data_IF_028951343885
#
_entry.id   IF_028951343885
#
_cell.length_a   1.000
_cell.length_b   1.000
_cell.length_c   1.000
_cell.angle_alpha   90.00
_cell.angle_beta   90.00
_cell.angle_gamma   90.00
#
_symmetry.space_group_name_H-M   'P 1'
#
loop_
_entity.id
_entity.type
_entity.pdbx_description
1 polymer ?
#
# COMPACT_ATOMS: atom_id res chain seq x y z
N UNK A 1 -11.02 13.90 -14.85
CA UNK A 1 -11.05 13.17 -15.17
C UNK A 1 -10.19 11.87 -14.15
N UNK A 2 -11.49 10.91 -13.81
CA UNK A 2 -11.16 9.92 -12.34
C UNK A 2 -10.15 9.00 -13.05
N UNK A 3 -9.28 8.36 -12.41
CA UNK A 3 -8.34 7.58 -12.74
C UNK A 3 -9.03 6.78 -11.52
N UNK A 4 -9.43 5.33 -12.29
CA UNK A 4 -10.12 4.38 -11.72
C UNK A 4 -9.69 4.05 -10.64
N UNK A 5 -10.02 3.28 -9.26
CA UNK A 5 -9.72 2.76 -8.86
C UNK A 5 -9.39 0.82 -9.82
N UNK A 6 -8.21 0.19 -9.12
CA UNK A 6 -7.73 -1.25 -10.20
C UNK A 6 -9.08 -1.83 -9.53
N UNK A 7 -9.29 -2.67 -11.28
CA UNK A 7 -10.79 -3.56 -11.29
C UNK A 7 -10.95 -4.48 -10.02
N UNK A 8 -11.48 -4.52 -8.99
CA UNK A 8 -12.20 -5.51 -8.29
C UNK A 8 -12.66 -6.97 -9.34
N UNK A 9 -11.60 -7.75 -9.17
CA UNK A 9 -11.65 -9.25 -9.24
C UNK A 9 -12.76 -9.65 -8.35
N UNK A 10 -13.77 -10.10 -8.61
CA UNK A 10 -14.82 -10.97 -7.69
C UNK A 10 -14.44 -12.10 -7.66
N UNK A 11 -13.74 -12.49 -5.99
CA UNK A 11 -13.73 -13.53 -5.48
C UNK A 11 -15.07 -14.23 -6.05
N UNK A 12 -14.55 -15.93 -6.30
CA UNK A 12 -15.42 -17.27 -6.70
C UNK A 12 -17.12 -17.14 -5.97
N UNK A 13 -16.57 -16.44 -4.87
CA UNK A 13 -18.00 -16.21 -3.48
C UNK A 13 -18.55 -14.81 -3.59
N UNK A 14 -18.22 -13.76 -4.59
CA UNK A 14 -19.63 -12.73 -5.10
C UNK A 14 -19.00 -11.31 -4.05
N UNK A 15 -18.02 -11.73 -2.77
CA UNK A 15 -17.62 -10.55 -2.21
C UNK A 15 -16.84 -9.47 -2.90
N UNK A 16 -17.16 -8.48 -2.59
CA UNK A 16 -16.53 -7.15 -3.38
C UNK A 16 -15.19 -6.93 -2.49
N UNK A 17 -14.09 -7.46 -2.53
CA UNK A 17 -13.00 -7.34 -2.46
C UNK A 17 -12.14 -6.12 -2.86
N UNK A 18 -12.64 -5.22 -1.68
CA UNK A 18 -11.54 -4.02 -1.77
C UNK A 18 -9.86 -4.15 -1.71
N UNK A 19 -8.93 -4.47 -2.38
CA UNK A 19 -7.85 -4.69 -1.70
C UNK A 19 -7.38 -3.16 -0.42
N UNK A 20 -7.52 -3.67 0.56
CA UNK A 20 -7.05 -2.78 1.69
C UNK A 20 -5.58 -2.70 1.22
N UNK A 21 -4.98 -1.30 1.22
CA UNK A 21 -3.60 -1.44 1.37
C UNK A 21 -2.88 -1.89 2.90
N UNK A 22 -1.37 -2.22 2.27
CA UNK A 22 -1.36 -2.86 3.73
C UNK A 22 -0.62 -2.34 4.21
N UNK A 23 -0.09 -0.44 4.29
CA UNK A 23 0.24 0.06 4.80
C UNK A 23 -0.56 1.77 5.65
N UNK A 24 -2.39 1.31 5.00
CA UNK A 24 -3.35 2.49 5.38
C UNK A 24 -3.36 2.52 7.04
N UNK A 25 -3.09 1.36 7.82
CA UNK A 25 -3.30 1.34 8.98
C UNK A 25 -2.08 1.74 9.62
N UNK A 26 -0.95 1.99 8.96
CA UNK A 26 0.53 2.00 9.49
C UNK A 26 1.01 3.39 10.42
N UNK A 27 1.40 3.24 11.30
CA UNK A 27 1.56 4.66 12.29
C UNK A 27 2.40 5.50 11.55
N UNK A 28 3.53 4.87 10.80
CA UNK A 28 4.64 5.41 9.90
C UNK A 28 4.36 6.06 9.10
N UNK A 29 3.16 5.56 8.03
CA UNK A 29 2.42 6.09 6.68
C UNK A 29 2.13 7.12 7.15
N UNK A 30 0.81 7.23 8.21
CA UNK A 30 -0.03 8.32 8.21
C UNK A 30 0.47 9.51 9.05
N UNK A 31 1.65 9.58 9.99
CA UNK A 31 2.54 10.74 10.33
C UNK A 31 3.14 11.74 8.78
N UNK A 32 4.04 10.53 8.05
CA UNK A 32 4.43 10.73 6.42
C UNK A 32 3.16 11.45 5.84
N UNK A 33 2.32 11.19 5.82
CA UNK A 33 0.96 12.07 5.35
C UNK A 33 0.89 13.20 5.49
N UNK A 34 0.69 13.20 7.21
CA UNK A 34 0.66 14.22 7.68
C UNK A 34 1.68 15.56 7.34
N UNK A 35 2.64 14.63 7.55
CA UNK A 35 3.77 15.68 7.33
C UNK A 35 3.83 16.26 5.66
N UNK A 36 3.59 15.43 4.68
CA UNK A 36 3.33 15.95 3.25
C UNK A 36 1.84 16.83 3.34
N UNK A 37 0.86 16.73 3.68
CA UNK A 37 0.14 18.05 3.72
C UNK A 37 0.53 18.83 4.22
N UNK A 38 1.27 19.22 5.86
CA UNK A 38 1.49 20.12 6.17
C UNK A 38 2.36 21.53 5.94
N UNK A 39 3.61 20.66 4.73
CA UNK A 39 4.47 21.28 3.86
C UNK A 39 3.59 21.77 2.54
N UNK A 40 2.65 20.80 1.74
CA UNK A 40 1.85 21.40 0.76
C UNK A 40 0.90 22.32 1.06
N UNK A 41 0.32 22.41 2.25
CA UNK A 41 -0.05 23.88 2.74
C UNK A 41 0.52 24.95 2.21
N UNK A 42 1.90 24.99 2.93
CA UNK A 42 3.36 26.11 2.60
C UNK A 42 3.06 26.53 1.79
N UNK A 43 3.62 25.63 0.53
CA UNK A 43 3.98 25.75 -1.03
C UNK A 43 3.24 26.02 -1.83
N UNK A 44 1.79 26.14 -1.62
CA UNK A 44 0.65 25.65 -2.54
C UNK A 44 0.64 25.06 -3.73
N UNK A 45 1.23 23.73 -3.03
CA UNK A 45 0.85 22.50 -4.12
C UNK A 45 -0.39 21.95 -4.66
N UNK A 46 -0.67 21.49 -6.09
CA UNK A 46 -2.07 21.17 -6.42
C UNK A 46 -2.44 19.88 -5.82
N UNK A 47 -3.62 19.93 -5.35
CA UNK A 47 -4.01 18.65 -4.89
C UNK A 47 -4.07 17.63 -5.92
N UNK A 48 -4.39 17.45 -7.23
CA UNK A 48 -3.82 15.95 -7.83
C UNK A 48 -2.49 15.63 -7.40
N UNK A 49 -1.59 16.35 -7.38
CA UNK A 49 -0.15 15.72 -7.71
C UNK A 49 -0.09 15.69 -5.85
N UNK A 50 -0.76 16.48 -5.02
CA UNK A 50 -0.84 16.06 -3.65
C UNK A 50 -1.55 14.58 -3.36
N UNK A 51 -2.23 14.31 -3.86
CA UNK A 51 -3.55 12.72 -3.72
C UNK A 51 -2.00 11.66 -4.80
N UNK A 52 -1.50 12.26 -5.28
CA UNK A 52 -0.49 11.14 -6.17
C UNK A 52 0.41 11.03 -5.44
N UNK A 53 0.84 12.03 -4.87
CA UNK A 53 2.24 11.48 -3.95
C UNK A 53 2.22 11.18 -2.44
N UNK A 54 1.02 10.68 -1.96
CA UNK A 54 0.82 10.41 -0.82
C UNK A 54 0.58 8.58 -1.13
N UNK A 55 0.92 8.07 -2.21
CA UNK A 55 0.45 7.03 -2.47
C UNK A 55 1.26 6.05 -3.39
N UNK A 56 1.75 5.18 -2.96
CA UNK A 56 2.85 4.51 -3.32
C UNK A 56 3.01 4.16 -4.92
N UNK A 57 4.04 3.86 -5.50
CA UNK A 57 3.81 3.53 -6.99
C UNK A 57 3.56 2.26 -7.56
N UNK A 58 4.33 1.55 -6.30
CA UNK A 58 3.72 0.23 -6.27
C UNK A 58 4.13 -0.23 -5.16
N UNK A 59 3.34 -1.23 -4.27
CA UNK A 59 3.28 -1.75 -2.99
C UNK A 59 3.47 -3.77 -3.86
N UNK A 60 4.44 -4.37 -3.04
CA UNK A 60 4.13 -5.59 -2.81
C UNK A 60 4.49 -6.97 -1.35
N UNK A 61 3.84 -7.30 -1.52
CA UNK A 61 3.78 -8.04 -0.06
C UNK A 61 3.78 -9.50 -0.84
N UNK A 62 5.13 -10.68 -0.56
CA UNK A 62 5.69 -11.65 -1.11
C UNK A 62 5.47 -12.36 -0.18
N UNK A 63 5.16 -13.88 -0.45
CA UNK A 63 5.55 -14.99 0.65
C UNK A 63 6.54 -15.60 0.52
N UNK A 64 7.55 -15.43 1.24
CA UNK A 64 9.08 -16.54 0.84
C UNK A 64 9.01 -17.41 1.67
N UNK A 65 8.63 -18.45 1.09
CA UNK A 65 9.07 -20.17 1.46
C UNK A 65 10.99 -20.30 1.76
N UNK A 66 10.74 -20.50 3.60
CA UNK A 66 12.17 -20.76 3.36
C UNK A 66 12.95 -21.95 3.87
N UNK A 67 13.75 -23.04 3.23
CA UNK A 67 13.68 -23.93 4.11
C UNK A 67 14.95 -24.10 5.16
N UNK A 68 14.81 -24.38 6.33
CA UNK A 68 15.54 -23.83 7.51
C UNK A 68 16.57 -24.88 7.59
N UNK A 69 17.92 -24.62 8.67
CA UNK A 69 18.79 -25.65 8.59
C UNK A 69 18.59 -26.62 9.26
N UNK A 70 17.59 -27.31 10.19
CA UNK A 70 16.72 -28.28 10.84
C UNK A 70 15.79 -29.22 9.43
N UNK A 71 15.54 -28.48 8.52
CA UNK A 71 14.73 -29.15 7.45
C UNK A 71 13.22 -28.95 7.20
N UNK A 72 12.61 -28.39 8.16
CA UNK A 72 11.20 -27.54 7.88
C UNK A 72 11.29 -26.05 7.26
N UNK A 73 10.36 -26.32 6.31
CA UNK A 73 9.79 -25.17 5.46
C UNK A 73 8.78 -24.09 6.51
N UNK A 74 9.58 -22.81 6.95
CA UNK A 74 8.91 -21.57 7.06
C UNK A 74 8.62 -20.23 6.08
N UNK A 75 7.22 -19.92 6.61
CA UNK A 75 7.26 -18.86 5.38
C UNK A 75 7.17 -17.21 6.18
N UNK A 76 8.29 -16.67 5.35
CA UNK A 76 8.03 -15.34 5.80
C UNK A 76 7.38 -14.45 5.01
N UNK A 77 7.05 -12.99 5.29
CA UNK A 77 6.40 -11.81 4.73
C UNK A 77 7.16 -11.22 4.34
N UNK A 78 7.17 -10.61 3.03
CA UNK A 78 8.15 -9.61 2.45
C UNK A 78 7.38 -8.78 1.81
N UNK A 79 8.22 -6.91 2.25
CA UNK A 79 7.66 -6.01 1.86
C UNK A 79 8.54 -5.32 1.09
N UNK A 80 7.72 -5.05 0.04
CA UNK A 80 8.91 -3.80 -1.05
C UNK A 80 7.57 -2.82 -1.45
N UNK A 81 8.01 -1.74 -1.14
CA UNK A 81 7.24 -0.68 -1.24
C UNK A 81 8.13 0.73 -2.09
#
# INVERSE_FOLDING_TARGET
MSIAAPAVAADLNGHPHSPVPVYENSPTYRMAVRQLESVAEVIDIDKGILSRMALPKRALVVSVPVKMDDGHTEVFTGYRV
#
